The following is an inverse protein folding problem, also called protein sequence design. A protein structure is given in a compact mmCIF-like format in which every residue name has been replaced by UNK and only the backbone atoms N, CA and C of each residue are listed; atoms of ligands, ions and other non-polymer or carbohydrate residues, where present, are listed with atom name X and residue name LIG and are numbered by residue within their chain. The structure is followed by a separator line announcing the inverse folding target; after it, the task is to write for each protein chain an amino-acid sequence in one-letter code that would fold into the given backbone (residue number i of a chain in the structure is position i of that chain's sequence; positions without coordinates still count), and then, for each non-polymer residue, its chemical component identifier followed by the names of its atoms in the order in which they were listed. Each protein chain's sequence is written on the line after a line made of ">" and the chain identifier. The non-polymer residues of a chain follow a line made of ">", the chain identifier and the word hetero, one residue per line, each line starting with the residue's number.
data_IF_816311870302
#
_entry.id   IF_816311870302
#
_cell.length_a   1.000
_cell.length_b   1.000
_cell.length_c   1.000
_cell.angle_alpha   90.00
_cell.angle_beta   90.00
_cell.angle_gamma   90.00
#
_symmetry.space_group_name_H-M   'P 1'
#
loop_
_entity.id
_entity.type
_entity.pdbx_description
1 polymer ?
#
# COMPACT_ATOMS: atom_id res chain seq x y z
N UNK A 1 -9.35 -4.12 -11.44
CA UNK A 1 -8.52 -3.64 -10.84
C UNK A 1 -7.83 -4.26 -9.66
N UNK A 2 -6.33 -3.82 -9.67
CA UNK A 2 -5.33 -4.33 -8.57
C UNK A 2 -4.66 -2.76 -8.36
N UNK A 3 -4.59 -2.64 -6.56
CA UNK A 3 -4.09 -1.47 -6.39
C UNK A 3 -2.60 -2.31 -5.46
N UNK A 4 -1.49 -1.18 -6.17
CA UNK A 4 -0.30 -1.66 -5.67
C UNK A 4 0.78 -0.50 -4.82
N UNK A 5 1.07 -0.47 -3.48
CA UNK A 5 2.27 0.33 -3.45
C UNK A 5 2.94 1.25 -4.76
N UNK A 6 2.84 2.47 -4.51
CA UNK A 6 3.99 3.24 -5.64
C UNK A 6 5.06 2.52 -5.75
N UNK A 7 5.86 1.94 -4.92
CA UNK A 7 7.78 1.63 -5.09
C UNK A 7 7.33 0.11 -4.68
N UNK A 8 8.35 -1.24 -5.32
CA UNK A 8 8.52 -2.21 -5.32
C UNK A 8 9.71 -2.49 -4.06
N UNK A 9 10.40 -1.34 -3.96
CA UNK A 9 11.43 -1.08 -3.04
C UNK A 9 10.72 -0.30 -1.50
N UNK A 10 11.65 -1.02 -0.63
CA UNK A 10 11.84 -0.51 0.70
C UNK A 10 12.34 1.30 0.30
N UNK A 11 11.20 2.27 0.77
CA UNK A 11 11.93 3.59 0.87
C UNK A 11 11.90 4.42 1.95
N UNK A 12 12.09 2.76 3.51
CA UNK A 12 12.96 3.29 4.55
C UNK A 12 14.75 4.12 4.22
N UNK A 13 14.63 5.25 3.95
CA UNK A 13 16.72 5.35 3.91
C UNK A 13 17.51 4.94 4.73
N UNK A 14 17.22 4.92 6.23
CA UNK A 14 17.93 3.77 7.19
C UNK A 14 17.27 2.27 7.22
N UNK A 15 16.91 2.48 6.04
CA UNK A 15 16.91 0.27 5.98
C UNK A 15 17.67 -0.28 4.53
N UNK A 16 18.65 -1.05 5.36
CA UNK A 16 19.57 -2.02 4.39
C UNK A 16 19.38 -2.82 3.13
N UNK A 17 17.57 -2.52 3.11
CA UNK A 17 16.94 -3.86 2.30
C UNK A 17 17.20 -3.05 0.90
N UNK A 18 17.66 -3.66 -0.21
CA UNK A 18 18.05 -3.42 -1.38
C UNK A 18 17.33 -4.47 -2.52
N UNK A 19 16.81 -5.11 -1.86
CA UNK A 19 15.84 -6.00 -2.79
C UNK A 19 14.38 -5.71 -3.31
N UNK A 20 14.10 -6.17 -4.02
CA UNK A 20 12.50 -5.64 -4.34
C UNK A 20 11.92 -6.87 -3.38
N UNK A 21 10.59 -5.80 -2.59
CA UNK A 21 9.83 -6.28 -1.76
C UNK A 21 9.09 -7.07 -2.83
N UNK A 22 8.78 -8.71 -1.93
CA UNK A 22 8.00 -9.47 -2.16
C UNK A 22 6.21 -9.20 -1.51
N UNK A 23 5.45 -9.27 -2.26
CA UNK A 23 4.24 -9.61 -2.16
C UNK A 23 4.05 -9.91 -0.54
N UNK A 24 3.29 -9.50 0.35
CA UNK A 24 2.71 -10.55 1.15
C UNK A 24 1.59 -10.88 1.78
N UNK A 25 0.42 -10.01 1.07
CA UNK A 25 -1.03 -9.89 1.05
C UNK A 25 -1.24 -9.52 -0.20
N UNK A 26 -2.50 -9.86 -0.55
CA UNK A 26 -3.31 -9.44 -1.13
C UNK A 26 -4.90 -9.55 -0.54
N UNK A 27 -5.74 -8.08 -0.47
CA UNK A 27 -7.18 -8.29 0.04
C UNK A 27 -8.13 -7.86 -0.91
N UNK A 28 -9.34 -8.42 -0.93
CA UNK A 28 -10.77 -8.12 -1.75
C UNK A 28 -10.57 -6.78 -1.29
N UNK A 29 -11.02 -5.50 -2.09
CA UNK A 29 -11.51 -4.20 -1.36
C UNK A 29 -12.28 -3.65 -2.40
N UNK A 30 -13.09 -2.75 -2.50
CA UNK A 30 -14.27 -2.12 -2.96
C UNK A 30 -14.26 -0.93 -3.20
N UNK A 31 -14.18 -0.41 -4.55
CA UNK A 31 -13.53 0.86 -5.23
C UNK A 31 -14.60 1.94 -5.68
N UNK A 32 -15.20 2.58 -4.79
CA UNK A 32 -16.51 3.88 -5.25
C UNK A 32 -15.59 4.82 -6.32
N UNK A 33 -16.24 5.45 -6.98
CA UNK A 33 -15.92 6.37 -8.18
C UNK A 33 -16.96 7.76 -8.29
N UNK A 34 -16.39 8.24 -8.97
CA UNK A 34 -17.61 9.43 -9.07
C UNK A 34 -18.36 8.81 -10.20
N UNK A 35 -17.73 8.32 -11.74
CA UNK A 35 -18.04 7.91 -12.91
C UNK A 35 -18.83 6.22 -12.66
N UNK A 36 -18.61 5.40 -11.80
CA UNK A 36 -18.77 4.14 -11.62
C UNK A 36 -19.57 3.84 -10.44
N UNK A 37 -20.28 3.09 -9.97
CA UNK A 37 -20.99 2.07 -9.05
C UNK A 37 -19.85 1.25 -7.93
N UNK A 38 -19.83 0.82 -7.04
CA UNK A 38 -18.97 0.36 -6.18
C UNK A 38 -18.42 -0.96 -7.56
N UNK A 39 -16.81 -0.57 -7.69
CA UNK A 39 -16.50 -1.86 -8.27
C UNK A 39 -15.36 -2.70 -7.33
N UNK A 40 -15.72 -4.44 -7.50
CA UNK A 40 -14.57 -5.08 -6.72
C UNK A 40 -12.99 -4.85 -7.44
N UNK A 41 -12.52 -4.81 -6.34
CA UNK A 41 -10.85 -5.02 -6.72
C UNK A 41 -10.08 -5.79 -5.58
N UNK A 42 -8.55 -5.29 -5.70
CA UNK A 42 -7.39 -6.26 -5.19
C UNK A 42 -7.02 -4.71 -4.51
N UNK A 43 -6.73 -4.91 -3.11
CA UNK A 43 -5.06 -4.26 -3.03
C UNK A 43 -4.29 -5.54 -2.05
N UNK A 44 -2.95 -4.98 -3.21
CA UNK A 44 -1.91 -5.94 -2.20
C UNK A 44 -0.95 -4.79 -1.58
N UNK A 45 -0.17 -5.83 -0.24
CA UNK A 45 0.48 -5.40 0.10
C UNK A 45 2.22 -5.67 0.44
N UNK A 46 2.91 -5.09 0.35
CA UNK A 46 4.10 -5.27 0.50
C UNK A 46 4.83 -5.13 1.58
N UNK A 47 5.60 -6.30 2.18
CA UNK A 47 6.19 -5.97 4.07
C UNK A 47 7.98 -5.81 3.30
N UNK A 48 8.53 -5.28 4.30
CA UNK A 48 9.84 -5.79 4.22
C UNK A 48 10.38 -6.32 5.28
N UNK A 49 11.08 -7.05 5.49
CA UNK A 49 10.94 -7.55 6.89
C UNK A 49 12.34 -7.35 7.61
N UNK A 50 13.20 -6.33 7.06
CA UNK A 50 14.28 -5.59 7.78
C UNK A 50 13.81 -4.49 8.26
N UNK A 51 12.74 -3.65 8.16
CA UNK A 51 12.33 -2.47 9.19
C UNK A 51 11.08 -2.79 8.99
N UNK A 52 10.09 -3.67 9.63
CA UNK A 52 8.87 -3.87 9.82
C UNK A 52 8.17 -2.95 9.21
N UNK A 53 8.26 -2.60 8.17
CA UNK A 53 7.03 -1.68 7.42
C UNK A 53 6.03 -2.41 6.40
N UNK A 54 5.10 -2.09 6.49
CA UNK A 54 3.95 -2.53 5.55
C UNK A 54 3.52 -1.81 4.63
N UNK A 55 3.76 -1.28 3.46
CA UNK A 55 3.59 -0.90 2.58
C UNK A 55 2.22 -1.08 1.51
N UNK A 56 1.11 -0.01 1.51
CA UNK A 56 -0.10 0.12 1.24
C UNK A 56 -0.58 0.57 -0.13
N UNK A 57 -1.06 0.81 -1.03
CA UNK A 57 -1.64 1.57 -2.55
C UNK A 57 -1.24 3.24 -1.89
N UNK A 58 -1.55 4.00 -0.59
CA UNK A 58 -1.63 5.55 -0.49
C UNK A 58 -0.88 5.93 0.79
N UNK A 59 -0.44 4.73 1.39
CA UNK A 59 0.24 4.71 2.89
C UNK A 59 1.21 3.78 2.92
N UNK A 60 1.94 3.50 3.97
CA UNK A 60 2.52 2.80 4.51
C UNK A 60 2.52 3.05 6.48
N UNK A 61 2.78 1.67 6.49
CA UNK A 61 2.53 1.30 8.51
C UNK A 61 4.01 0.90 8.83
N UNK A 62 4.74 1.78 9.64
CA UNK A 62 5.76 1.42 10.65
C UNK A 62 5.69 1.16 11.87
N UNK A 63 5.78 0.77 12.82
CA UNK A 63 5.65 0.35 13.73
C UNK A 63 4.31 0.97 14.44
N UNK A 64 2.98 0.40 13.90
CA UNK A 64 1.95 1.17 13.78
C UNK A 64 1.79 2.73 13.79
N UNK A 65 2.40 3.33 12.83
CA UNK A 65 2.47 4.41 12.52
C UNK A 65 1.99 4.39 11.22
N UNK A 66 0.92 4.87 10.95
CA UNK A 66 0.53 5.32 9.43
C UNK A 66 0.71 6.45 8.78
N UNK A 67 2.01 6.93 7.46
CA UNK A 67 2.37 7.54 6.98
C UNK A 67 1.78 7.78 5.45
N UNK A 68 1.45 8.74 5.12
CA UNK A 68 0.99 9.10 3.96
C UNK A 68 1.93 9.24 2.92
N UNK A 69 1.86 8.77 1.40
CA UNK A 69 2.83 9.55 0.69
C UNK A 69 2.61 10.67 0.12
N UNK A 70 3.72 11.18 -0.43
CA UNK A 70 3.65 12.41 -0.92
C UNK A 70 2.69 12.83 -2.08
N UNK A 71 2.23 14.01 -2.22
CA UNK A 71 1.44 14.24 -3.72
C UNK A 71 -0.13 13.40 -3.50
N UNK A 72 -1.05 13.55 -4.62
CA UNK A 72 -2.53 13.13 -4.32
C UNK A 72 -2.38 12.14 -4.76
N UNK A 73 -3.33 11.25 -4.37
CA UNK A 73 -3.24 9.65 -4.60
C UNK A 73 -4.49 9.46 -5.38
N UNK A 74 -4.57 8.52 -6.58
CA UNK A 74 -5.58 8.62 -7.13
C UNK A 74 -6.62 7.55 -6.62
N UNK A 75 -6.46 6.64 -5.72
CA UNK A 75 -7.10 6.29 -4.11
C UNK A 75 -6.78 6.34 -3.10
N UNK A 76 -7.64 7.02 -2.07
CA UNK A 76 -7.72 7.03 -1.09
C UNK A 76 -8.37 5.87 -0.15
N UNK A 77 -7.33 5.27 0.49
CA UNK A 77 -8.16 3.67 1.38
C UNK A 77 -8.73 4.85 2.87
N UNK A 78 -9.92 4.67 3.10
CA UNK A 78 -10.96 5.05 4.00
C UNK A 78 -11.34 4.08 5.71
N UNK A 79 -11.34 3.21 5.02
CA UNK A 79 -11.06 1.69 5.99
C UNK A 79 -10.83 0.66 5.68
N UNK A 80 -10.84 -0.60 6.71
CA UNK A 80 -10.35 -2.08 6.74
C UNK A 80 -11.43 -2.37 7.79
N UNK A 81 -12.18 -3.49 7.19
CA UNK A 81 -12.96 -4.66 6.85
C UNK A 81 -11.92 -6.02 8.02
#
# INVERSE_FOLDING_TARGET
>A
MTLYPPSSCCSNVDCLHTKELKKAEQRQVVIYTLASSACPAWSVHLYCPDCCTNYHNNFKVCDGTRTYYQGSPAYLQVGEC
#
